data_IF_793920313155
#
_entry.id   IF_793920313155
#
_cell.length_a   1.000
_cell.length_b   1.000
_cell.length_c   1.000
_cell.angle_alpha   90.00
_cell.angle_beta   90.00
_cell.angle_gamma   90.00
#
_symmetry.space_group_name_H-M   'P 1'
#
loop_
_entity.id
_entity.type
_entity.pdbx_description
1 polymer ?
#
# COMPACT_ATOMS: atom_id res chain seq x y z
N UNK A 1 -1.66 -52.19 -23.23
CA UNK A 1 -2.34 -50.38 -23.57
C UNK A 1 -2.43 -49.56 -22.47
N UNK A 2 -0.82 -48.89 -22.46
CA UNK A 2 -1.13 -48.06 -21.60
C UNK A 2 -1.55 -46.28 -21.34
N UNK A 3 -2.65 -46.29 -20.76
CA UNK A 3 -3.55 -44.76 -20.68
C UNK A 3 -2.35 -43.97 -20.32
N UNK A 4 -2.14 -42.74 -21.17
CA UNK A 4 -1.62 -41.65 -20.57
C UNK A 4 -2.22 -40.43 -20.53
N UNK A 5 -3.32 -40.22 -19.03
CA UNK A 5 -4.28 -39.36 -19.03
C UNK A 5 -3.40 -37.78 -18.72
N UNK A 6 -3.17 -36.81 -19.79
CA UNK A 6 -2.34 -36.08 -19.81
C UNK A 6 -3.35 -34.67 -19.56
N UNK A 7 -3.20 -34.35 -18.14
CA UNK A 7 -3.70 -33.26 -17.23
C UNK A 7 -3.90 -31.88 -18.29
N UNK A 8 -5.25 -31.30 -18.81
CA UNK A 8 -5.51 -30.38 -18.73
C UNK A 8 -5.29 -29.01 -18.03
N UNK A 9 -3.92 -28.65 -17.89
CA UNK A 9 -3.48 -27.39 -17.61
C UNK A 9 -4.45 -26.09 -17.96
N UNK A 10 -5.68 -25.85 -17.16
CA UNK A 10 -6.26 -24.90 -17.04
C UNK A 10 -5.66 -23.30 -16.43
N UNK A 11 -5.08 -22.55 -17.15
CA UNK A 11 -3.91 -21.56 -16.78
C UNK A 11 -5.32 -20.68 -16.78
N UNK A 12 -6.06 -20.22 -15.59
CA UNK A 12 -6.69 -19.34 -14.45
C UNK A 12 -5.72 -18.24 -14.72
N UNK A 13 -6.09 -17.45 -15.72
CA UNK A 13 -5.34 -15.94 -15.39
C UNK A 13 -6.26 -15.58 -14.60
N UNK A 14 -6.24 -15.13 -13.33
CA UNK A 14 -7.10 -14.45 -12.48
C UNK A 14 -6.71 -13.05 -12.29
N UNK A 15 -6.81 -11.74 -13.28
CA UNK A 15 -6.70 -10.58 -12.90
C UNK A 15 -7.60 -10.62 -12.38
N UNK A 16 -7.40 -10.37 -10.77
CA UNK A 16 -8.71 -9.78 -9.74
C UNK A 16 -8.43 -7.98 -9.73
N UNK A 17 -8.79 -7.38 -10.69
CA UNK A 17 -8.97 -5.84 -10.73
C UNK A 17 -9.80 -5.85 -9.73
N UNK A 18 -10.05 -5.80 -8.64
CA UNK A 18 -11.11 -5.11 -7.72
C UNK A 18 -10.66 -4.87 -6.14
N UNK A 19 -9.98 -3.91 -5.92
CA UNK A 19 -9.83 -3.78 -4.56
C UNK A 19 -9.99 -2.24 -4.42
N UNK A 20 -11.61 -1.82 -5.02
CA UNK A 20 -11.87 -0.61 -4.38
C UNK A 20 -13.21 -0.70 -4.27
N UNK A 21 -13.42 -1.55 -2.68
CA UNK A 21 -14.95 -1.41 -1.95
C UNK A 21 -14.62 -2.34 -0.77
N UNK A 22 -13.99 -2.46 -0.48
CA UNK A 22 -13.39 -3.27 1.26
C UNK A 22 -12.91 -2.44 2.18
N UNK A 23 -13.76 -2.14 3.22
CA UNK A 23 -13.21 -1.06 4.61
C UNK A 23 -12.71 0.20 4.21
N UNK A 24 -13.35 1.01 4.31
CA UNK A 24 -13.50 2.19 4.23
C UNK A 24 -13.38 3.06 6.07
N UNK A 25 -13.62 2.05 6.51
CA UNK A 25 -13.10 2.16 8.10
C UNK A 25 -11.95 1.40 8.44
N UNK A 26 -11.17 0.69 7.86
CA UNK A 26 -9.61 0.01 8.14
C UNK A 26 -8.54 0.81 7.21
N UNK A 27 -9.42 1.56 6.20
CA UNK A 27 -8.75 2.52 5.54
C UNK A 27 -8.59 4.12 6.19
N UNK A 28 -9.32 4.31 7.27
CA UNK A 28 -9.01 5.19 7.79
C UNK A 28 -7.75 5.26 8.60
N UNK A 29 -7.17 4.14 9.19
CA UNK A 29 -6.26 3.69 9.99
C UNK A 29 -5.03 3.72 8.81
N UNK A 30 -4.80 3.63 8.02
CA UNK A 30 -4.06 3.52 6.65
C UNK A 30 -3.68 5.10 6.17
N UNK A 31 -4.51 6.13 6.23
CA UNK A 31 -4.47 7.44 5.70
C UNK A 31 -3.88 8.59 6.73
N UNK A 32 -2.83 8.34 7.53
CA UNK A 32 -2.08 8.65 8.37
C UNK A 32 -0.72 7.88 8.46
N UNK A 33 -0.13 8.92 7.68
CA UNK A 33 1.61 8.72 7.67
C UNK A 33 2.78 10.10 7.55
N UNK A 34 3.42 9.96 8.36
CA UNK A 34 4.38 11.14 8.16
C UNK A 34 5.94 11.03 7.98
N UNK A 35 6.93 11.89 7.56
CA UNK A 35 8.15 11.70 7.67
C UNK A 35 8.58 11.78 8.65
N UNK A 36 9.57 10.76 9.17
CA UNK A 36 10.61 10.92 10.58
C UNK A 36 11.83 10.96 9.64
N UNK A 37 12.62 11.64 9.70
CA UNK A 37 13.58 11.86 9.00
C UNK A 37 13.65 11.77 7.62
N UNK A 38 14.13 10.63 6.81
CA UNK A 38 13.79 9.90 5.55
C UNK A 38 12.98 8.82 5.25
N UNK A 39 12.18 8.73 6.57
CA UNK A 39 11.52 7.25 6.43
C UNK A 39 10.25 7.83 6.35
N UNK A 40 9.29 6.77 6.07
CA UNK A 40 7.83 7.26 5.29
C UNK A 40 7.49 6.28 6.79
N UNK A 41 6.79 6.79 7.88
CA UNK A 41 5.87 6.26 8.97
C UNK A 41 4.43 5.96 8.78
N UNK A 42 3.96 5.19 9.30
CA UNK A 42 2.42 5.01 9.52
C UNK A 42 2.26 3.79 10.69
N UNK A 43 0.90 4.36 10.85
CA UNK A 43 0.01 3.46 11.87
C UNK A 43 0.16 1.76 11.78
N UNK A 44 0.45 0.95 11.94
CA UNK A 44 -0.26 -0.48 11.77
C UNK A 44 -1.64 -0.83 12.42
N UNK A 45 -2.20 -1.65 12.05
CA UNK A 45 -3.40 -2.55 12.48
C UNK A 45 -3.34 -2.19 14.10
N UNK A 46 -1.96 -2.46 14.81
CA UNK A 46 -1.98 -2.59 16.03
C UNK A 46 -1.98 -1.25 17.00
N UNK A 47 -2.12 -0.35 15.85
CA UNK A 47 -2.23 1.30 16.41
C UNK A 47 -0.86 1.20 16.82
N UNK A 48 0.46 0.77 16.16
CA UNK A 48 1.84 1.18 16.72
C UNK A 48 2.44 1.53 15.22
N UNK A 49 3.18 2.88 16.08
CA UNK A 49 4.09 3.68 14.83
C UNK A 49 5.27 2.67 14.10
N UNK A 50 4.83 2.34 12.82
CA UNK A 50 6.17 1.69 11.92
C UNK A 50 6.36 2.23 11.16
N UNK A 51 8.27 2.03 10.68
CA UNK A 51 8.38 1.92 8.77
C UNK A 51 8.10 1.71 8.39
N UNK A 52 7.09 2.64 7.12
CA UNK A 52 6.84 1.48 6.01
C UNK A 52 7.37 1.60 4.87
N UNK A 53 8.55 2.87 4.19
CA UNK A 53 9.44 2.88 4.02
C UNK A 53 10.80 3.70 3.99
N UNK A 54 11.66 3.52 4.29
CA UNK A 54 13.02 4.10 4.10
C UNK A 54 13.59 4.77 2.88
N UNK A 55 13.15 5.74 2.49
CA UNK A 55 13.46 6.47 0.90
C UNK A 55 15.20 6.48 0.50
N UNK A 56 16.22 6.40 1.43
CA UNK A 56 16.88 6.56 1.41
C UNK A 56 17.90 5.01 0.72
N UNK A 57 16.81 4.14 0.93
CA UNK A 57 17.29 2.88 -0.20
C UNK A 57 17.10 2.49 -1.43
N UNK A 58 16.26 4.30 -1.34
CA UNK A 58 15.86 4.56 -3.32
C UNK A 58 16.45 5.50 -3.85
N UNK A 59 17.48 5.86 -2.95
CA UNK A 59 18.28 7.91 -3.12
C UNK A 59 16.38 8.55 -3.61
N UNK A 60 15.68 8.37 -2.83
CA UNK A 60 14.31 9.16 -3.10
C UNK A 60 14.06 10.52 -1.08
N UNK A 61 13.61 11.41 -1.41
CA UNK A 61 13.33 11.97 -0.21
C UNK A 61 11.63 12.02 0.41
N UNK A 62 11.48 11.61 1.37
CA UNK A 62 10.44 11.63 1.97
C UNK A 62 9.32 12.56 2.23
N UNK A 63 8.42 13.17 1.69
CA UNK A 63 7.85 14.54 1.20
C UNK A 63 6.57 13.89 2.36
N UNK A 64 6.01 14.70 2.86
CA UNK A 64 4.29 15.00 3.71
C UNK A 64 3.73 15.92 3.01
N UNK A 65 2.16 15.45 2.71
CA UNK A 65 0.90 16.24 1.58
C UNK A 65 -0.40 15.92 2.72
N UNK A 66 -0.43 17.36 2.48
CA UNK A 66 -2.16 17.59 3.24
C UNK A 66 -2.77 17.70 2.16
N UNK A 67 -3.83 16.64 1.87
CA UNK A 67 -4.85 16.28 0.59
C UNK A 67 -6.07 16.74 1.21
N UNK A 68 -7.23 17.44 0.52
CA UNK A 68 -8.55 18.20 1.51
C UNK A 68 -9.35 16.88 0.57
N UNK A 69 -9.84 16.47 0.84
CA UNK A 69 -11.37 15.08 0.55
C UNK A 69 -12.25 15.49 1.24
N UNK A 70 -13.20 15.39 0.54
CA UNK A 70 -14.59 15.09 1.52
C UNK A 70 -14.46 15.82 2.38
N UNK A 71 -14.24 16.89 3.00
CA UNK A 71 -14.01 18.35 3.79
C UNK A 71 -13.22 17.81 5.11
N UNK A 72 -12.49 17.22 4.63
CA UNK A 72 -11.52 16.45 5.62
C UNK A 72 -10.31 16.32 5.07
N UNK A 73 -9.05 16.62 6.42
CA UNK A 73 -7.77 16.82 5.92
C UNK A 73 -6.82 15.45 5.84
N UNK A 74 -6.60 14.91 5.10
CA UNK A 74 -5.96 13.66 5.55
C UNK A 74 -4.34 13.86 4.56
N UNK A 75 -3.24 13.26 5.88
CA UNK A 75 -1.98 13.14 5.90
C UNK A 75 -1.34 12.37 5.37
N UNK A 76 -0.90 12.43 4.16
CA UNK A 76 0.15 11.89 3.11
C UNK A 76 1.30 11.80 3.20
N UNK A 77 2.33 10.69 3.67
CA UNK A 77 4.07 11.03 3.39
C UNK A 77 4.12 9.76 1.85
N UNK A 78 5.21 10.30 1.61
CA UNK A 78 5.71 8.90 0.41
C UNK A 78 6.92 9.68 0.15
N UNK A 79 8.22 8.40 -0.36
CA UNK A 79 8.94 8.85 -1.19
C UNK A 79 8.34 9.76 -2.60
N UNK A 80 10.17 10.68 -2.99
CA UNK A 80 9.57 11.29 -3.99
C UNK A 80 11.31 11.17 -4.90
N UNK A 81 11.02 10.68 -5.97
CA UNK A 81 12.37 11.34 -6.78
C UNK A 81 12.82 13.07 -6.76
N UNK A 82 14.43 12.89 -6.44
CA UNK A 82 14.63 14.47 -6.18
C UNK A 82 14.89 15.18 -7.31
#
# INVERSE_FOLDING_TARGET
MKKFALILAMTVSAFSTSALAADFDDIQVSILSWCDGNRVMAYTESKDAAVKFDCSARSETCRAYQIVRFNEVIHVATCVAQ
#
